data_IF_246018100665
#
_entry.id   IF_246018100665
#
_cell.length_a   1.000
_cell.length_b   1.000
_cell.length_c   1.000
_cell.angle_alpha   90.00
_cell.angle_beta   90.00
_cell.angle_gamma   90.00
#
_symmetry.space_group_name_H-M   'P 1'
#
loop_
_entity.id
_entity.type
_entity.pdbx_description
1 polymer ?
#
# COMPACT_ATOMS: atom_id res chain seq x y z
N UNK A 1 16.11 2.29 2.76
CA UNK A 1 16.07 1.86 1.98
C UNK A 1 14.41 1.67 1.62
N UNK A 2 13.68 1.73 0.37
CA UNK A 2 12.27 1.73 0.23
C UNK A 2 12.19 -0.19 0.08
N UNK A 3 12.76 -0.24 -0.42
CA UNK A 3 13.15 -1.90 -0.94
C UNK A 3 13.76 -2.26 0.22
N UNK A 4 14.06 -2.26 1.11
CA UNK A 4 14.65 -2.79 2.67
C UNK A 4 13.87 -4.05 3.33
N UNK A 5 14.97 -5.21 3.07
CA UNK A 5 14.72 -6.70 2.94
C UNK A 5 14.24 -7.49 4.17
N UNK A 6 13.83 -6.11 4.62
CA UNK A 6 13.19 -7.12 5.95
C UNK A 6 11.88 -5.75 6.07
N UNK A 7 11.48 -5.31 4.72
CA UNK A 7 9.94 -5.16 4.68
C UNK A 7 9.73 -3.91 4.92
N UNK A 8 10.62 -2.77 5.75
CA UNK A 8 10.27 -1.81 6.85
C UNK A 8 9.56 -0.84 5.79
N UNK A 9 10.43 -0.93 4.93
CA UNK A 9 10.06 0.34 3.79
C UNK A 9 8.63 0.44 3.24
N UNK A 10 7.89 -0.80 3.36
CA UNK A 10 6.35 -1.01 3.06
C UNK A 10 5.51 -0.61 3.98
N UNK A 11 5.80 -1.31 5.27
CA UNK A 11 5.26 -1.12 6.37
C UNK A 11 4.95 0.68 7.15
N UNK A 12 6.31 1.32 6.48
CA UNK A 12 6.15 2.92 6.72
C UNK A 12 5.30 3.39 5.75
N UNK A 13 5.44 2.76 4.44
CA UNK A 13 4.39 3.46 3.53
C UNK A 13 2.57 3.14 4.00
N UNK A 14 2.64 2.06 4.02
CA UNK A 14 1.31 1.22 4.80
C UNK A 14 0.74 2.37 5.80
N UNK A 15 1.41 2.86 6.84
CA UNK A 15 1.14 3.41 7.71
C UNK A 15 0.96 5.00 7.42
N UNK A 16 1.56 5.38 6.56
CA UNK A 16 1.64 6.80 5.89
C UNK A 16 0.29 6.97 5.43
N UNK A 17 -0.26 5.91 4.17
CA UNK A 17 -1.87 6.14 3.79
C UNK A 17 -2.55 5.49 4.83
N UNK A 18 -2.71 4.85 5.10
CA UNK A 18 -3.40 4.79 6.54
C UNK A 18 -3.89 6.05 6.71
N UNK A 19 -2.52 6.98 7.66
CA UNK A 19 -2.63 8.21 8.47
C UNK A 19 -3.46 9.11 7.55
N UNK A 20 -2.82 8.98 6.24
CA UNK A 20 -3.46 9.92 5.10
C UNK A 20 -4.70 9.70 4.26
N UNK A 21 -5.59 8.45 4.83
CA UNK A 21 -6.82 8.11 4.29
C UNK A 21 -8.06 9.27 4.65
N UNK A 22 -7.42 9.33 6.41
CA UNK A 22 -8.34 10.79 6.67
C UNK A 22 -8.25 12.07 6.40
N UNK A 23 -6.67 12.59 6.56
CA UNK A 23 -6.40 13.98 6.32
C UNK A 23 -6.25 14.32 4.74
N UNK A 24 -6.16 13.50 4.54
CA UNK A 24 -5.94 13.94 2.48
C UNK A 24 -6.04 12.20 1.28
N UNK A 25 -7.20 11.92 1.52
CA UNK A 25 -7.73 10.80 0.83
C UNK A 25 -6.74 11.11 -0.62
N UNK A 26 -6.96 11.82 -1.33
CA UNK A 26 -6.12 11.95 -2.97
C UNK A 26 -4.55 11.85 -2.93
N UNK A 27 -4.04 12.23 -1.68
CA UNK A 27 -2.43 11.96 -1.38
C UNK A 27 -2.68 10.27 -0.93
N UNK A 28 -2.94 9.98 -0.52
CA UNK A 28 -3.35 7.98 0.13
C UNK A 28 -3.17 7.61 -1.25
N UNK A 29 -4.22 7.99 -1.85
CA UNK A 29 -4.42 7.35 -3.30
C UNK A 29 -3.30 6.99 -4.58
N UNK A 30 -2.75 8.32 -4.47
CA UNK A 30 -1.42 8.41 -5.00
C UNK A 30 0.06 7.29 -4.89
N UNK A 31 -0.07 7.16 -3.31
CA UNK A 31 0.77 6.63 -2.46
C UNK A 31 0.96 4.78 -2.16
N UNK A 32 -0.60 4.29 -2.97
CA UNK A 32 -0.85 3.38 -3.04
C UNK A 32 -0.41 2.65 -4.67
N UNK A 33 -0.17 3.84 -5.22
CA UNK A 33 -0.18 3.50 -6.58
C UNK A 33 1.16 2.49 -7.11
N UNK A 34 2.35 3.16 -6.56
CA UNK A 34 3.90 1.88 -6.55
C UNK A 34 3.53 0.56 -5.59
N UNK A 35 2.73 0.64 -4.94
CA UNK A 35 2.14 -0.71 -4.43
C UNK A 35 1.47 -1.64 -5.70
N UNK A 36 1.01 -1.20 -6.31
CA UNK A 36 0.18 -2.14 -7.08
C UNK A 36 0.88 -2.76 -8.33
N UNK A 37 2.16 -2.46 -8.66
CA UNK A 37 3.24 -3.26 -9.45
C UNK A 37 4.12 -4.08 -9.06
N UNK A 38 3.42 -4.55 -7.78
CA UNK A 38 4.16 -5.39 -6.89
C UNK A 38 4.19 -6.91 -8.35
N UNK A 39 3.63 -7.36 -8.62
CA UNK A 39 3.78 -8.30 -9.63
C UNK A 39 4.75 -8.46 -10.85
N UNK A 40 5.56 -6.89 -10.67
CA UNK A 40 7.09 -6.70 -12.31
C UNK A 40 7.94 -6.98 -11.00
N UNK A 41 8.24 -7.08 -9.44
CA UNK A 41 9.05 -7.58 -8.94
C UNK A 41 9.33 -8.82 -8.21
N UNK A 42 10.23 -8.78 -8.33
CA UNK A 42 11.48 -10.58 -8.06
C UNK A 42 10.85 -10.70 -5.74
N UNK A 43 10.84 -12.16 -5.28
CA UNK A 43 10.67 -11.86 -4.03
C UNK A 43 12.21 -11.72 -3.04
N UNK A 44 12.06 -11.40 -2.08
CA UNK A 44 10.80 -11.26 -1.27
C UNK A 44 10.01 -10.09 -1.65
N UNK A 45 10.46 -8.74 -2.47
CA UNK A 45 9.51 -7.59 -2.68
C UNK A 45 8.35 -7.91 -3.10
N UNK A 46 8.16 -8.67 -3.61
CA UNK A 46 6.79 -8.90 -4.70
C UNK A 46 5.88 -9.61 -3.45
N UNK A 47 6.26 -10.42 -2.78
CA UNK A 47 4.66 -10.38 -1.43
C UNK A 47 4.89 -9.36 -0.26
N UNK A 48 5.82 -8.85 -0.17
CA UNK A 48 6.24 -7.71 0.97
C UNK A 48 4.91 -6.52 0.37
N UNK A 49 4.91 -6.39 -0.61
CA UNK A 49 4.17 -5.21 -1.38
C UNK A 49 2.47 -5.74 -1.33
N UNK A 50 2.75 -7.35 -1.91
CA UNK A 50 1.09 -7.49 -1.98
C UNK A 50 0.68 -7.48 -0.44
N UNK A 51 1.47 -7.77 0.58
CA UNK A 51 1.03 -7.96 1.91
C UNK A 51 0.89 -6.12 2.79
N UNK A 52 1.41 -5.31 2.30
CA UNK A 52 1.39 -4.00 2.43
C UNK A 52 0.26 -3.63 1.26
N UNK A 53 -0.42 -4.08 0.60
CA UNK A 53 -1.64 -4.03 -0.59
C UNK A 53 -2.54 -4.61 0.78
N UNK A 54 -2.88 -5.43 0.90
CA UNK A 54 -3.41 -6.66 1.83
C UNK A 54 -3.98 -5.89 3.05
N UNK A 55 -2.84 -5.22 3.67
CA UNK A 55 -2.83 -4.55 4.93
C UNK A 55 -3.70 -3.41 5.00
N UNK A 56 -3.64 -2.79 3.92
CA UNK A 56 -4.50 -1.24 3.37
C UNK A 56 -6.00 -1.40 3.18
N UNK A 57 -6.08 -2.94 2.65
CA UNK A 57 -7.77 -2.91 2.05
C UNK A 57 -8.50 -3.35 3.23
N UNK A 58 -7.69 -4.48 3.86
CA UNK A 58 -7.95 -4.31 5.37
C UNK A 58 -8.70 -3.57 6.80
N UNK A 59 -7.84 -2.28 6.20
CA UNK A 59 -8.01 -0.93 7.05
C UNK A 59 -9.98 -0.77 7.11
N UNK A 60 -10.48 -0.41 8.70
CA UNK A 60 -11.80 -0.29 8.62
C UNK A 60 -11.41 1.21 8.36
N UNK A 61 -12.41 1.92 7.85
CA UNK A 61 -12.94 3.19 7.19
C UNK A 61 -12.22 4.00 6.12
N UNK A 62 -11.87 2.93 5.22
CA UNK A 62 -10.84 3.55 3.75
C UNK A 62 -11.99 4.50 2.94
N UNK A 63 -11.57 5.23 2.89
CA UNK A 63 -12.08 5.74 1.36
C UNK A 63 -12.25 5.21 0.51
N UNK A 64 -13.36 5.42 -0.43
CA UNK A 64 -13.54 4.54 -1.45
C UNK A 64 -12.53 4.80 -2.62
N UNK A 65 -11.98 5.36 -3.12
CA UNK A 65 -10.97 5.81 -3.90
C UNK A 65 -9.19 4.63 -3.22
N UNK A 66 -9.36 4.91 -2.39
CA UNK A 66 -8.22 4.06 -1.70
C UNK A 66 -8.32 2.24 -1.55
N UNK A 67 -9.68 1.85 -1.35
CA UNK A 67 -10.37 0.84 -1.29
C UNK A 67 -10.38 0.17 -2.62
N UNK A 68 -10.55 0.65 -3.53
CA UNK A 68 -10.75 0.96 -4.79
C UNK A 68 -9.13 0.51 -5.51
N UNK A 69 -8.24 1.02 -5.05
CA UNK A 69 -7.04 0.90 -6.28
C UNK A 69 -6.09 -0.49 -5.34
N UNK A 70 -6.79 -0.19 -3.78
CA UNK A 70 -5.96 -2.07 -3.23
C UNK A 70 -6.38 -2.98 -3.47
N UNK A 71 -7.91 -3.01 -3.86
CA UNK A 71 -8.60 -4.35 -3.84
C UNK A 71 -8.59 -4.92 -5.63
N UNK A 72 -8.75 -3.69 -6.10
CA UNK A 72 -8.31 -3.82 -7.85
C UNK A 72 -6.72 -4.79 -8.03
N UNK A 73 -5.89 -4.35 -6.91
CA UNK A 73 -4.48 -4.31 -7.34
C UNK A 73 -4.27 -5.31 -6.67
N UNK A 74 -4.49 -6.62 -6.46
CA UNK A 74 -4.60 -7.34 -5.28
C UNK A 74 -4.71 -8.65 -6.14
#
# INVERSE_FOLDING_TARGET
>A
NFHATNGSGYEFLTQQILDLNSVNPQIAARLVTPLTRWKKYPEPNRQQMRDALQNIANEPNLVKDVYEIATKSL
#
